data_IF_321942019873
#
_entry.id   IF_321942019873
#
_cell.length_a   1.000
_cell.length_b   1.000
_cell.length_c   1.000
_cell.angle_alpha   90.00
_cell.angle_beta   90.00
_cell.angle_gamma   90.00
#
_symmetry.space_group_name_H-M   'P 1'
#
loop_
_entity.id
_entity.type
_entity.pdbx_description
1 polymer ?
#
# COMPACT_ATOMS: atom_id res chain seq x y z
N UNK A 1 0.60 7.69 -1.31
CA UNK A 1 0.92 7.99 -0.19
C UNK A 1 -0.37 9.42 0.24
N UNK A 2 -0.78 9.86 -0.88
CA UNK A 2 -1.80 10.98 -1.04
C UNK A 2 -2.90 9.75 -1.12
N UNK A 3 -3.24 9.04 -1.95
CA UNK A 3 -4.15 8.38 -1.99
C UNK A 3 -5.04 7.63 -0.40
N UNK A 4 -4.15 7.10 0.20
CA UNK A 4 -4.03 6.74 1.57
C UNK A 4 -4.50 7.29 2.71
N UNK A 5 -4.08 9.18 2.80
CA UNK A 5 -4.34 9.98 2.94
C UNK A 5 -6.04 10.03 3.18
N UNK A 6 -6.55 10.42 1.78
CA UNK A 6 -7.68 10.23 1.19
C UNK A 6 -8.75 9.24 1.60
N UNK A 7 -7.59 7.87 1.52
CA UNK A 7 -8.96 7.15 2.27
C UNK A 7 -9.33 7.08 3.67
N UNK A 8 -7.71 7.56 4.61
CA UNK A 8 -7.85 7.40 6.20
C UNK A 8 -8.90 8.76 6.26
N UNK A 9 -8.95 9.64 5.54
CA UNK A 9 -9.83 10.69 6.18
C UNK A 9 -11.58 10.38 5.48
N UNK A 10 -11.65 9.64 4.36
CA UNK A 10 -12.75 8.84 4.31
C UNK A 10 -13.80 8.40 5.37
N UNK A 11 -12.45 7.16 5.35
CA UNK A 11 -12.88 6.22 6.87
C UNK A 11 -13.23 7.09 8.66
N UNK A 12 -12.41 8.06 8.39
CA UNK A 12 -12.63 8.68 9.56
C UNK A 12 -12.82 8.25 11.09
N UNK A 13 -11.78 7.32 11.06
CA UNK A 13 -11.40 6.63 12.45
C UNK A 13 -10.85 7.90 13.48
N UNK A 14 -11.40 7.92 14.86
CA UNK A 14 -10.87 8.92 15.69
C UNK A 14 -9.14 8.57 15.83
N UNK A 15 -8.85 7.73 16.05
CA UNK A 15 -7.59 7.47 16.49
C UNK A 15 -6.36 7.91 15.10
N UNK A 16 -6.75 7.81 13.93
CA UNK A 16 -6.51 8.32 12.47
C UNK A 16 -6.08 9.88 12.48
N UNK A 17 -7.05 10.70 13.30
CA UNK A 17 -7.35 11.82 12.90
C UNK A 17 -6.47 13.12 12.86
N UNK A 18 -5.50 12.49 13.62
CA UNK A 18 -3.66 13.02 13.84
C UNK A 18 -2.73 13.39 12.54
N UNK A 19 -2.82 12.41 11.93
CA UNK A 19 -2.00 11.09 10.72
C UNK A 19 -1.83 12.19 9.26
N UNK A 20 -0.74 13.15 9.81
CA UNK A 20 0.05 13.83 8.55
C UNK A 20 0.42 12.82 7.18
N UNK A 21 0.64 13.77 6.07
CA UNK A 21 0.74 13.13 4.79
C UNK A 21 2.93 12.84 5.05
N UNK A 22 3.35 13.36 5.82
CA UNK A 22 4.71 13.18 6.12
C UNK A 22 4.86 12.06 6.56
N UNK A 23 3.75 11.88 7.53
CA UNK A 23 4.32 10.44 8.50
C UNK A 23 3.68 8.92 7.41
N UNK A 24 2.62 9.41 6.27
CA UNK A 24 2.32 8.33 5.47
C UNK A 24 3.69 8.17 4.04
N UNK A 25 4.01 9.38 4.05
CA UNK A 25 5.28 9.20 3.20
C UNK A 25 6.77 8.62 3.52
N UNK A 26 6.92 8.29 5.24
CA UNK A 26 7.93 7.96 5.87
C UNK A 26 7.61 6.23 5.85
N UNK A 27 6.31 6.34 5.84
CA UNK A 27 5.78 4.57 6.18
C UNK A 27 5.79 4.01 4.41
N UNK A 28 5.62 5.03 3.32
CA UNK A 28 5.77 4.35 1.85
C UNK A 28 7.01 4.06 1.59
N UNK A 29 8.03 4.95 1.73
CA UNK A 29 9.65 4.38 1.86
C UNK A 29 10.05 3.54 2.47
N UNK A 30 9.46 3.35 3.73
CA UNK A 30 9.76 2.04 4.24
C UNK A 30 9.01 0.47 3.40
N UNK A 31 8.40 0.47 3.05
CA UNK A 31 7.38 -0.42 2.15
C UNK A 31 8.43 -0.80 0.72
N UNK A 32 8.49 0.68 0.46
CA UNK A 32 9.39 0.59 -0.82
C UNK A 32 10.64 -0.32 -0.63
N UNK A 33 11.20 0.41 0.25
CA UNK A 33 13.20 -0.17 0.60
C UNK A 33 12.70 -1.46 0.99
N UNK A 34 11.85 -1.91 1.31
CA UNK A 34 11.24 -3.51 1.79
C UNK A 34 11.27 -4.61 0.60
N UNK A 35 9.96 -4.30 -0.20
CA UNK A 35 9.61 -5.17 -1.04
C UNK A 35 9.62 -5.54 -2.21
N UNK A 36 10.62 -3.83 -2.66
CA UNK A 36 10.70 -4.04 -3.81
C UNK A 36 11.93 -3.83 -3.99
N UNK A 37 12.66 -2.44 -3.26
CA UNK A 37 14.18 -2.51 -3.74
C UNK A 37 15.22 -3.69 -2.85
N UNK A 38 14.42 -4.23 -1.76
CA UNK A 38 15.21 -5.12 -1.28
C UNK A 38 16.02 -4.19 -0.67
N UNK A 39 16.31 -3.06 -0.07
CA UNK A 39 17.56 -2.33 1.22
C UNK A 39 17.26 -2.75 2.12
N UNK A 40 16.23 -2.93 2.95
CA UNK A 40 15.92 -3.41 3.93
C UNK A 40 16.64 -4.39 4.52
N UNK A 41 17.68 -4.51 5.50
CA UNK A 41 18.44 -5.40 6.25
C UNK A 41 17.20 -6.16 6.80
N UNK A 42 16.70 -7.44 6.37
CA UNK A 42 15.59 -8.37 6.57
C UNK A 42 16.46 -9.64 7.17
N UNK A 43 16.27 -10.90 7.77
CA UNK A 43 17.16 -11.96 8.20
C UNK A 43 16.82 -12.97 6.78
N UNK A 44 17.57 -13.54 6.12
CA UNK A 44 17.32 -13.97 5.04
C UNK A 44 16.12 -15.27 4.61
N UNK A 45 16.23 -15.62 6.29
CA UNK A 45 14.92 -16.69 6.30
C UNK A 45 13.47 -15.93 5.95
N UNK A 46 13.45 -14.38 5.43
CA UNK A 46 12.51 -13.22 5.85
C UNK A 46 12.07 -12.97 4.09
N UNK A 47 12.80 -13.82 3.60
CA UNK A 47 12.94 -13.50 1.59
C UNK A 47 11.92 -14.41 1.09
N UNK A 48 10.46 -13.62 0.79
CA UNK A 48 9.63 -14.12 0.13
C UNK A 48 9.22 -13.79 -1.13
N UNK A 49 8.63 -14.21 -2.20
CA UNK A 49 8.06 -13.79 -3.41
C UNK A 49 7.26 -12.92 -3.05
N UNK A 50 7.31 -11.36 -3.96
CA UNK A 50 6.46 -10.31 -3.67
C UNK A 50 5.80 -10.29 -4.76
N UNK A 51 4.30 -10.02 -4.64
CA UNK A 51 3.28 -9.94 -5.41
C UNK A 51 2.58 -8.55 -5.44
N UNK A 52 2.91 -7.70 -6.31
CA UNK A 52 2.92 -5.78 -6.05
C UNK A 52 1.34 -5.56 -7.07
N UNK A 53 0.77 -5.28 -6.33
CA UNK A 53 -0.73 -4.35 -6.55
C UNK A 53 -0.63 -2.95 -7.26
N UNK A 54 -1.05 -2.74 -7.76
CA UNK A 54 -1.46 -0.90 -8.30
C UNK A 54 -2.56 -0.92 -7.78
N UNK A 55 -3.05 -0.08 -6.48
CA UNK A 55 -4.38 -0.10 -5.52
C UNK A 55 -4.40 1.46 -5.96
N UNK A 56 -4.23 2.37 -6.51
CA UNK A 56 -4.23 3.78 -6.33
C UNK A 56 -5.65 3.76 -6.91
N UNK A 57 -6.42 3.19 -8.01
CA UNK A 57 -7.44 3.19 -8.40
C UNK A 57 -8.57 2.74 -7.55
N UNK A 58 -9.87 3.06 -8.13
CA UNK A 58 -11.33 2.47 -7.06
C UNK A 58 -11.55 1.24 -7.76
N UNK A 59 -10.73 0.25 -6.76
CA UNK A 59 -11.12 -0.77 -6.84
C UNK A 59 -12.54 -1.11 -6.21
N UNK A 60 -13.06 -0.47 -5.64
CA UNK A 60 -14.41 -0.98 -5.02
C UNK A 60 -15.73 -0.81 -5.43
N UNK A 61 -15.05 0.16 -6.89
CA UNK A 61 -16.50 0.54 -7.89
C UNK A 61 -16.41 0.03 -9.74
N UNK A 62 -14.89 0.01 -9.15
CA UNK A 62 -14.55 -0.32 -10.71
C UNK A 62 -14.39 -1.98 -10.66
N UNK A 63 -15.23 -2.02 -11.51
CA UNK A 63 -15.27 -4.26 -12.07
C UNK A 63 -14.25 -4.28 -12.98
N UNK A 64 -13.91 -3.60 -13.59
CA UNK A 64 -12.50 -4.24 -14.95
C UNK A 64 -11.43 -3.58 -14.40
N UNK A 65 -11.22 -2.93 -13.69
CA UNK A 65 -10.42 -2.70 -12.60
C UNK A 65 -9.71 -3.97 -11.63
N UNK A 66 -10.72 -4.14 -10.67
CA UNK A 66 -11.06 -5.74 -9.87
C UNK A 66 -10.81 -6.91 -10.75
N UNK A 67 -11.32 -6.95 -11.52
CA UNK A 67 -11.07 -8.09 -12.74
C UNK A 67 -9.33 -7.80 -12.97
N UNK A 68 -8.87 -6.83 -13.34
CA UNK A 68 -7.43 -6.95 -13.87
C UNK A 68 -6.20 -7.23 -12.47
N UNK A 69 -6.59 -6.71 -11.39
CA UNK A 69 -6.36 -7.06 -10.48
C UNK A 69 -6.12 -8.39 -9.70
N UNK A 70 -7.53 -9.01 -9.82
CA UNK A 70 -7.51 -10.43 -9.18
C UNK A 70 -6.99 -11.81 -10.43
N UNK A 71 -7.01 -10.99 -11.30
CA UNK A 71 -5.80 -12.17 -12.32
C UNK A 71 -4.67 -11.86 -12.06
N UNK A 72 -3.79 -11.45 -11.28
CA UNK A 72 -2.70 -11.05 -11.08
C UNK A 72 -2.17 -11.69 -9.70
N UNK A 73 -3.54 -12.44 -9.03
CA UNK A 73 -3.26 -13.39 -7.51
C UNK A 73 -3.53 -14.96 -7.99
N UNK A 74 -3.89 -14.91 -9.11
CA UNK A 74 -4.16 -16.42 -9.47
C UNK A 74 -2.67 -17.05 -10.40
#
# INVERSE_FOLDING_TARGET
PQTCLQRLRRRARREEGGLQLGYLQQLHGQHECWLLHGSTRVSPAAAAPVLVLDADGDFEHDTALQGTLMAQVG
#
